data_IF_224834234056
#
_entry.id   IF_224834234056
#
_cell.length_a   1.000
_cell.length_b   1.000
_cell.length_c   1.000
_cell.angle_alpha   90.00
_cell.angle_beta   90.00
_cell.angle_gamma   90.00
#
_symmetry.space_group_name_H-M   'P 1'
#
loop_
_entity.id
_entity.type
_entity.pdbx_description
1 polymer ?
#
# COMPACT_ATOMS: atom_id res chain seq x y z
N UNK A 1 -54.35 18.41 5.50
CA UNK A 1 -54.13 19.11 6.49
C UNK A 1 -52.18 18.90 6.50
N UNK A 2 -51.74 19.53 5.75
CA UNK A 2 -49.94 19.48 6.32
C UNK A 2 -49.31 18.09 6.88
N UNK A 3 -48.15 17.91 6.30
CA UNK A 3 -46.89 18.75 5.77
C UNK A 3 -45.71 17.87 6.08
N UNK A 4 -45.09 17.82 4.71
CA UNK A 4 -43.25 17.45 4.99
C UNK A 4 -42.71 16.32 5.27
N UNK A 5 -42.27 15.35 4.67
CA UNK A 5 -40.50 15.64 4.11
C UNK A 5 -39.09 14.83 5.13
N UNK A 6 -38.79 14.43 4.83
CA UNK A 6 -37.75 13.51 5.55
C UNK A 6 -37.05 11.79 5.01
N UNK A 7 -37.16 11.78 3.20
CA UNK A 7 -36.31 11.11 2.38
C UNK A 7 -34.55 11.74 2.88
N UNK A 8 -34.03 10.85 3.79
CA UNK A 8 -32.80 10.38 2.92
C UNK A 8 -31.74 9.40 4.40
N UNK A 9 -31.89 8.28 4.02
CA UNK A 9 -31.06 7.17 4.59
C UNK A 9 -29.87 6.39 3.55
N UNK A 10 -29.65 7.06 2.75
CA UNK A 10 -28.40 6.81 1.84
C UNK A 10 -27.23 7.23 2.50
N UNK A 11 -27.04 6.35 3.33
CA UNK A 11 -25.62 5.87 4.46
C UNK A 11 -24.94 5.43 3.49
N UNK A 12 -24.33 5.57 2.16
CA UNK A 12 -22.68 5.41 2.00
C UNK A 12 -22.07 3.77 1.73
N UNK A 13 -22.66 3.89 0.42
CA UNK A 13 -21.82 2.87 -0.02
C UNK A 13 -20.76 3.37 -0.86
N UNK A 14 -19.87 3.25 0.06
CA UNK A 14 -18.20 3.76 -0.38
C UNK A 14 -17.16 2.87 0.43
N UNK A 15 -16.78 2.05 -0.26
CA UNK A 15 -15.82 1.42 -0.36
C UNK A 15 -15.25 0.67 1.08
N UNK A 16 -15.70 -0.87 0.97
CA UNK A 16 -14.94 -1.48 1.22
C UNK A 16 -13.80 -2.20 0.38
N UNK A 17 -12.28 -1.56 0.19
CA UNK A 17 -11.09 -1.41 -0.19
C UNK A 17 -10.36 -1.18 0.57
N UNK A 18 -9.58 -2.22 1.41
CA UNK A 18 -8.45 -2.24 1.94
C UNK A 18 -8.50 -2.27 3.30
N UNK A 19 -8.48 -3.85 3.87
CA UNK A 19 -7.63 -4.52 4.74
C UNK A 19 -7.56 -5.71 4.65
N UNK A 20 -7.00 -6.82 3.28
CA UNK A 20 -7.09 -8.11 3.39
C UNK A 20 -5.13 -7.47 3.64
N UNK A 21 -5.25 -7.59 5.12
CA UNK A 21 -3.56 -7.76 5.50
C UNK A 21 -3.19 -8.49 6.84
N UNK A 22 -3.20 -9.64 6.71
CA UNK A 22 -2.81 -10.36 8.45
C UNK A 22 -1.96 -9.25 8.75
N UNK A 23 -1.91 -8.94 10.24
CA UNK A 23 -1.05 -8.36 10.83
C UNK A 23 -0.16 -8.52 10.68
N UNK A 24 1.52 -8.64 9.81
CA UNK A 24 3.14 -9.01 10.16
C UNK A 24 2.98 -8.78 11.32
N UNK A 25 3.19 -9.33 12.60
CA UNK A 25 3.99 -9.07 14.22
C UNK A 25 5.67 -9.46 14.26
N UNK A 26 6.34 -8.46 14.25
CA UNK A 26 7.42 -8.95 15.18
C UNK A 26 7.66 -10.17 16.37
N UNK A 27 7.81 -11.17 16.14
CA UNK A 27 7.94 -11.85 17.34
C UNK A 27 8.37 -11.63 18.71
N UNK A 28 7.75 -11.53 20.25
CA UNK A 28 8.20 -10.78 21.01
C UNK A 28 10.03 -11.34 21.69
N UNK A 29 9.76 -12.24 21.04
CA UNK A 29 11.76 -12.85 21.34
C UNK A 29 12.46 -11.93 20.42
N UNK A 30 12.06 -11.59 19.90
CA UNK A 30 13.01 -10.55 18.35
C UNK A 30 12.40 -9.68 18.74
N UNK A 31 11.51 -9.07 19.44
CA UNK A 31 11.22 -7.78 19.74
C UNK A 31 12.19 -7.08 21.17
N UNK A 32 12.52 -8.21 21.71
CA UNK A 32 13.11 -7.65 23.34
C UNK A 32 14.31 -8.62 23.13
N UNK A 33 15.26 -9.29 22.26
CA UNK A 33 16.73 -8.96 21.42
C UNK A 33 17.06 -7.71 21.46
N UNK A 34 16.24 -7.48 20.48
CA UNK A 34 16.80 -6.14 19.69
C UNK A 34 16.20 -5.12 20.53
N UNK A 35 15.55 -4.94 22.24
CA UNK A 35 15.47 -3.92 22.64
C UNK A 35 13.93 -3.09 22.07
N UNK A 36 13.17 -3.40 21.60
CA UNK A 36 12.44 -2.31 20.95
C UNK A 36 11.35 -2.12 21.74
N UNK A 37 10.79 -2.91 23.10
CA UNK A 37 10.25 -2.14 24.35
C UNK A 37 10.73 -1.27 25.02
N UNK A 38 12.07 -0.82 25.30
CA UNK A 38 12.80 0.28 25.75
C UNK A 38 12.26 1.49 25.83
N UNK A 39 11.41 1.81 26.92
CA UNK A 39 11.05 3.34 26.94
C UNK A 39 11.14 4.73 26.25
N UNK A 40 12.91 4.62 25.40
CA UNK A 40 13.41 5.02 25.37
C UNK A 40 13.31 5.23 23.57
N UNK A 41 12.85 4.15 23.15
CA UNK A 41 12.59 3.79 21.73
C UNK A 41 11.23 4.03 21.40
N UNK A 42 10.24 3.76 22.56
CA UNK A 42 8.50 4.08 21.98
C UNK A 42 8.27 6.06 22.31
N UNK A 43 9.60 6.71 22.90
CA UNK A 43 9.22 8.33 23.05
C UNK A 43 9.21 9.02 22.30
N UNK A 44 9.65 8.93 21.04
CA UNK A 44 10.00 9.73 19.57
C UNK A 44 9.74 8.91 18.55
N UNK A 45 8.51 9.06 18.17
CA UNK A 45 8.46 7.48 17.17
C UNK A 45 8.58 8.39 15.74
N UNK A 46 8.94 7.82 14.93
CA UNK A 46 9.83 8.52 13.58
C UNK A 46 9.14 8.52 12.48
N UNK A 47 7.96 7.62 12.49
CA UNK A 47 6.61 7.61 11.06
C UNK A 47 5.57 8.20 12.00
N UNK A 48 5.53 7.87 13.18
CA UNK A 48 4.00 8.28 13.44
C UNK A 48 3.15 9.21 12.87
N UNK A 49 3.64 10.32 12.11
CA UNK A 49 3.06 11.66 11.71
C UNK A 49 2.86 11.21 10.35
N UNK A 50 3.75 9.95 9.28
CA UNK A 50 3.34 9.88 8.35
C UNK A 50 1.76 8.98 8.47
N UNK A 51 1.97 7.81 9.21
CA UNK A 51 1.32 6.85 9.42
C UNK A 51 -0.37 7.63 10.17
N UNK A 52 -0.64 8.87 10.89
CA UNK A 52 -1.19 9.45 10.82
C UNK A 52 -2.17 10.20 9.65
N UNK A 53 -1.01 11.02 8.80
CA UNK A 53 -1.32 11.70 7.67
C UNK A 53 -2.03 10.70 6.67
N UNK A 54 -1.30 9.45 6.69
CA UNK A 54 -2.14 8.59 5.87
C UNK A 54 -3.68 8.02 5.98
N UNK A 55 -3.65 8.09 7.59
CA UNK A 55 -5.16 7.27 7.68
C UNK A 55 -6.39 8.38 8.04
N UNK A 56 -5.97 9.75 7.86
CA UNK A 56 -6.81 10.67 7.77
C UNK A 56 -6.96 11.45 6.29
N UNK A 57 -6.05 10.76 5.71
CA UNK A 57 -6.49 11.36 4.19
C UNK A 57 -7.11 10.59 3.27
N UNK A 58 -7.74 11.67 2.87
CA UNK A 58 -9.06 10.76 1.67
C UNK A 58 -7.77 10.80 0.13
N UNK A 59 -6.46 11.55 0.07
CA UNK A 59 -5.76 11.52 -1.06
C UNK A 59 -4.99 10.16 -1.10
N UNK A 60 -5.82 8.70 -1.61
CA UNK A 60 -4.77 8.16 -1.38
C UNK A 60 -3.52 7.76 -2.94
N UNK A 61 -3.84 8.56 -3.88
CA UNK A 61 -2.25 7.98 -4.92
C UNK A 61 -1.25 9.35 -4.06
N UNK A 62 -1.93 9.89 -3.50
CA UNK A 62 -0.51 11.28 -2.50
C UNK A 62 -0.03 10.16 -1.44
N UNK A 63 -0.81 9.41 -0.79
CA UNK A 63 -0.29 8.04 0.29
C UNK A 63 0.20 6.89 -0.24
N UNK A 64 -0.19 6.77 -1.20
CA UNK A 64 0.69 5.61 -1.61
C UNK A 64 2.04 6.08 -2.42
N UNK A 65 2.28 7.63 -2.17
CA UNK A 65 3.63 8.09 -2.97
C UNK A 65 4.45 7.99 -1.29
N UNK A 66 3.55 8.75 -0.52
CA UNK A 66 4.29 8.43 1.02
C UNK A 66 4.96 7.27 1.71
N UNK A 67 3.94 6.47 1.44
CA UNK A 67 4.20 4.97 1.60
C UNK A 67 5.35 4.36 1.40
N UNK A 68 5.27 4.84 -0.18
CA UNK A 68 6.32 3.87 -0.78
C UNK A 68 7.60 4.94 -0.75
N UNK A 69 7.83 5.88 -0.05
CA UNK A 69 9.25 6.32 0.10
C UNK A 69 9.27 6.18 1.64
N UNK A 70 8.52 5.53 2.35
CA UNK A 70 8.57 5.60 3.88
C UNK A 70 8.96 3.66 3.98
N UNK A 71 8.69 3.46 2.93
CA UNK A 71 9.51 1.64 2.91
C UNK A 71 10.86 1.87 2.10
N UNK A 72 11.08 2.81 1.23
CA UNK A 72 12.67 3.10 0.78
C UNK A 72 13.59 3.48 1.90
N UNK A 73 13.10 4.16 2.93
CA UNK A 73 13.38 4.29 4.31
C UNK A 73 13.85 3.14 5.03
N UNK A 74 12.81 1.92 5.39
CA UNK A 74 13.19 0.85 5.56
C UNK A 74 13.95 -0.22 4.97
N UNK A 75 14.07 0.00 3.61
CA UNK A 75 14.67 -0.91 3.04
C UNK A 75 16.19 -0.72 3.55
N UNK A 76 16.45 0.92 3.16
CA UNK A 76 17.78 1.31 3.85
C UNK A 76 18.28 0.83 5.50
N UNK A 77 17.26 0.79 5.98
CA UNK A 77 17.14 0.53 7.69
C UNK A 77 17.77 -0.99 7.73
N UNK A 78 16.74 -1.53 7.10
CA UNK A 78 17.47 -3.46 6.80
C UNK A 78 18.42 -3.64 6.32
N UNK A 79 19.00 -3.13 5.28
CA UNK A 79 20.12 -3.09 4.58
C UNK A 79 21.03 -2.58 5.24
N UNK A 80 21.18 -1.70 6.51
CA UNK A 80 22.35 -1.31 7.18
C UNK A 80 22.77 -1.95 8.31
N UNK A 81 21.47 -2.68 8.63
CA UNK A 81 21.11 -3.47 10.22
C UNK A 81 22.01 -4.91 9.66
N UNK A 82 21.74 -5.36 8.33
CA UNK A 82 22.20 -6.73 7.38
C UNK A 82 23.74 -6.26 7.37
N UNK A 83 23.95 -5.16 6.48
CA UNK A 83 25.86 -4.96 5.80
C UNK A 83 26.41 -4.73 6.97
N UNK A 84 26.19 -4.58 8.19
CA UNK A 84 27.26 -4.15 9.31
C UNK A 84 28.37 -4.92 8.93
N UNK A 85 27.97 -6.48 9.11
CA UNK A 85 28.90 -7.85 9.08
C UNK A 85 29.63 -8.14 8.55
N UNK A 86 29.82 -7.16 7.43
CA UNK A 86 30.88 -7.84 6.19
C UNK A 86 32.25 -6.35 6.19
N UNK A 87 32.09 -5.50 6.74
CA UNK A 87 33.12 -4.80 6.91
C UNK A 87 34.19 -4.78 8.46
N UNK A 88 33.55 -5.77 8.97
CA UNK A 88 34.61 -6.44 10.60
C UNK A 88 36.22 -6.26 10.38
N UNK A 89 36.80 -6.41 8.76
CA UNK A 89 38.41 -7.42 8.45
C UNK A 89 39.07 -5.58 7.84
N UNK A 90 38.69 -4.44 8.63
CA UNK A 90 39.27 -3.16 8.22
C UNK A 90 39.16 -2.06 9.47
N UNK A 91 40.27 -2.16 10.26
CA UNK A 91 40.47 -1.66 11.57
C UNK A 91 40.69 -0.34 11.59
N UNK A 92 38.86 -0.07 11.92
CA UNK A 92 38.36 1.52 12.06
C UNK A 92 37.19 1.41 12.87
N UNK A 93 37.03 1.70 14.44
CA UNK A 93 36.44 1.61 15.07
C UNK A 93 34.75 2.15 14.38
N UNK A 94 34.26 1.50 13.69
CA UNK A 94 32.63 1.48 13.07
C UNK A 94 31.93 1.47 14.82
N UNK A 95 30.87 2.25 14.34
CA UNK A 95 29.75 1.74 15.62
C UNK A 95 29.38 0.39 15.59
N UNK A 96 29.33 0.01 16.58
CA UNK A 96 28.45 -1.09 16.93
C UNK A 96 27.12 -1.42 16.69
N UNK A 97 27.67 -2.37 15.57
CA UNK A 97 26.02 -2.35 15.14
C UNK A 97 24.72 -3.11 16.08
N UNK A 98 24.03 -3.10 15.38
CA UNK A 98 22.63 -3.21 16.18
C UNK A 98 22.53 -4.83 16.59
N UNK A 99 23.72 -5.55 15.12
CA UNK A 99 23.17 -7.16 15.57
C UNK A 99 24.45 -7.53 16.14
N UNK A 100 25.54 -6.64 16.82
CA UNK A 100 26.69 -7.18 16.90
C UNK A 100 26.63 -7.20 18.91
N UNK A 101 25.98 -6.41 19.12
CA UNK A 101 25.56 -6.91 20.60
C UNK A 101 25.14 -8.74 20.78
N UNK A 102 24.80 -9.22 19.97
CA UNK A 102 23.94 -10.64 20.06
C UNK A 102 24.87 -11.35 19.76
N UNK A 103 24.45 -12.47 21.15
CA UNK A 103 25.51 -13.86 20.55
C UNK A 103 25.46 -14.61 18.96
N UNK A 104 25.71 -15.49 19.28
CA UNK A 104 25.94 -16.01 17.21
C UNK A 104 24.59 -16.56 16.93
N UNK A 105 23.74 -17.25 17.86
CA UNK A 105 22.88 -18.19 17.80
C UNK A 105 21.91 -17.16 17.62
N UNK A 106 21.40 -16.26 18.36
CA UNK A 106 20.84 -14.54 18.30
C UNK A 106 20.32 -13.84 17.46
N UNK A 107 21.91 -14.06 16.90
CA UNK A 107 22.14 -12.98 15.80
C UNK A 107 21.84 -14.04 14.25
N UNK A 108 21.38 -15.09 14.46
CA UNK A 108 21.36 -15.60 12.97
C UNK A 108 19.78 -15.65 12.92
N UNK A 109 18.93 -16.18 14.26
CA UNK A 109 17.42 -15.90 14.39
C UNK A 109 16.80 -14.92 14.15
N UNK A 110 18.20 -13.47 14.66
CA UNK A 110 17.10 -12.13 14.25
C UNK A 110 17.30 -11.62 13.63
N UNK A 111 18.51 -12.41 12.51
CA UNK A 111 18.49 -11.45 10.91
C UNK A 111 18.20 -12.38 10.03
N UNK A 112 17.50 -14.11 10.26
CA UNK A 112 16.38 -14.40 9.46
C UNK A 112 15.20 -13.93 9.44
N UNK A 113 14.67 -13.33 10.51
CA UNK A 113 13.46 -12.18 11.04
C UNK A 113 13.19 -11.01 9.95
N UNK A 114 14.74 -9.86 10.37
CA UNK A 114 14.81 -8.92 9.48
C UNK A 114 14.97 -9.37 7.91
N UNK A 115 15.50 -10.41 7.22
CA UNK A 115 15.42 -10.74 5.94
C UNK A 115 13.79 -10.88 5.56
N UNK A 116 12.98 -11.68 6.50
CA UNK A 116 11.57 -12.33 6.27
C UNK A 116 10.81 -11.16 6.16
N UNK A 117 10.69 -9.69 7.31
CA UNK A 117 10.17 -8.46 7.25
C UNK A 117 11.10 -7.69 5.92
N UNK A 118 11.96 -7.54 5.47
CA UNK A 118 12.72 -7.10 4.39
C UNK A 118 11.43 -7.97 2.71
N UNK A 119 11.58 -9.18 2.68
CA UNK A 119 10.62 -9.86 2.01
C UNK A 119 9.47 -9.24 1.49
N UNK A 120 8.80 -9.12 3.01
CA UNK A 120 7.15 -8.72 2.81
C UNK A 120 7.22 -7.10 2.80
N UNK A 121 7.80 -6.52 2.40
CA UNK A 121 7.88 -5.05 2.27
C UNK A 121 8.08 -5.07 1.38
N UNK A 122 9.00 -5.67 0.32
CA UNK A 122 8.98 -5.77 -1.16
C UNK A 122 7.98 -6.12 -1.87
N UNK A 123 7.12 -7.42 -0.80
CA UNK A 123 6.27 -7.66 -1.68
C UNK A 123 5.06 -6.36 -1.98
N UNK A 124 4.92 -6.06 -0.51
CA UNK A 124 3.99 -4.79 -0.63
C UNK A 124 4.11 -3.52 -1.50
N UNK A 125 5.41 -2.98 -1.49
CA UNK A 125 5.50 -2.28 -2.41
C UNK A 125 5.64 -2.44 -3.61
N UNK A 126 5.73 -4.30 -4.60
CA UNK A 126 5.54 -4.04 -5.26
C UNK A 126 3.79 -3.89 -6.10
N UNK A 127 3.26 -4.51 -4.75
CA UNK A 127 1.47 -4.20 -5.17
C UNK A 127 0.76 -3.18 -5.09
N UNK A 128 1.53 -2.07 -3.84
CA UNK A 128 1.33 -0.70 -4.13
C UNK A 128 1.66 -0.12 -5.64
N UNK A 129 2.61 -0.40 -6.42
CA UNK A 129 3.22 -0.12 -7.44
C UNK A 129 2.23 -0.53 -8.54
N UNK A 130 1.70 -1.44 -8.75
CA UNK A 130 0.75 -1.98 -9.59
C UNK A 130 -0.26 -0.83 -9.59
N UNK A 131 -0.91 -1.47 -8.32
CA UNK A 131 -2.05 -0.05 -8.01
C UNK A 131 -2.04 0.92 -8.44
N UNK A 132 -0.97 1.77 -8.13
CA UNK A 132 -0.43 3.22 -8.85
C UNK A 132 -0.67 3.46 -10.04
N UNK A 133 -0.40 2.12 -10.63
CA UNK A 133 -0.13 2.04 -12.31
C UNK A 133 -1.89 1.69 -12.85
N UNK A 134 -2.31 0.82 -12.34
CA UNK A 134 -3.69 0.93 -12.91
C UNK A 134 -4.38 2.00 -12.93
N UNK A 135 -4.33 2.62 -11.70
CA UNK A 135 -4.96 3.73 -11.69
C UNK A 135 -4.37 4.96 -12.60
N UNK A 136 -3.29 5.15 -12.76
CA UNK A 136 -2.52 5.94 -13.84
C UNK A 136 -3.89 5.60 -15.14
N UNK A 137 -4.25 3.99 -15.70
CA UNK A 137 -4.14 3.98 -16.70
C UNK A 137 -5.73 4.33 -16.77
N UNK A 138 -6.46 3.74 -15.96
CA UNK A 138 -7.67 3.94 -15.73
C UNK A 138 -8.23 6.40 -16.20
N UNK A 139 -7.34 6.63 -15.37
CA UNK A 139 -7.75 7.87 -15.08
C UNK A 139 -7.20 8.59 -16.88
N UNK A 140 -6.41 7.73 -17.35
CA UNK A 140 -5.95 8.22 -18.91
C UNK A 140 -7.18 8.25 -19.63
N UNK A 141 -7.48 7.08 -19.20
CA UNK A 141 -8.96 6.17 -19.90
C UNK A 141 -10.03 7.31 -19.92
N UNK A 142 -10.44 7.44 -18.92
CA UNK A 142 -11.53 8.55 -18.36
C UNK A 142 -11.24 9.30 -18.74
N UNK A 143 -10.19 10.22 -18.99
CA UNK A 143 -9.45 11.84 -18.90
C UNK A 143 -9.91 11.65 -21.04
N UNK A 144 -9.77 10.62 -21.77
CA UNK A 144 -10.19 10.21 -23.31
C UNK A 144 -11.50 10.28 -23.10
N UNK A 145 -11.96 9.94 -22.89
CA UNK A 145 -13.86 9.32 -22.45
C UNK A 145 -14.33 10.59 -22.68
N UNK A 146 -13.96 11.89 -21.22
CA UNK A 146 -14.46 13.20 -21.19
C UNK A 146 -13.99 13.85 -22.61
N UNK A 147 -13.14 13.36 -23.49
CA UNK A 147 -12.61 14.37 -24.69
C UNK A 147 -13.64 14.69 -25.72
N UNK A 148 -14.23 13.40 -25.55
CA UNK A 148 -15.42 12.77 -27.27
C UNK A 148 -16.45 13.86 -27.02
N UNK A 149 -16.80 14.23 -28.52
CA UNK A 149 -17.14 15.61 -28.64
C UNK A 149 -18.33 14.61 -29.33
N UNK A 150 -19.08 14.73 -28.04
CA UNK A 150 -20.89 13.73 -28.48
C UNK A 150 -21.51 14.54 -29.73
N UNK A 151 -21.51 16.14 -29.81
CA UNK A 151 -22.54 16.73 -30.65
C UNK A 151 -21.39 16.68 -32.15
N UNK A 152 -20.56 15.94 -32.03
CA UNK A 152 -19.74 15.97 -33.08
C UNK A 152 -20.29 14.70 -34.29
N UNK A 153 -20.78 15.19 -35.85
CA UNK A 153 -21.52 14.11 -36.57
C UNK A 153 -20.66 12.68 -36.58
N UNK A 154 -19.18 13.21 -36.34
CA UNK A 154 -18.29 12.04 -36.81
C UNK A 154 -18.22 11.56 -35.68
N UNK A 155 -17.72 11.75 -34.53
CA UNK A 155 -17.84 11.30 -33.31
C UNK A 155 -19.11 10.19 -33.08
N UNK A 156 -20.18 11.05 -33.32
CA UNK A 156 -21.21 10.14 -33.02
C UNK A 156 -21.83 9.13 -33.81
N UNK A 157 -21.13 9.26 -35.25
CA UNK A 157 -21.15 8.08 -36.10
C UNK A 157 -20.08 6.76 -35.29
N UNK A 158 -18.51 7.11 -35.06
CA UNK A 158 -18.25 5.93 -34.06
C UNK A 158 -18.66 5.74 -32.96
N UNK A 159 -19.25 6.38 -32.41
CA UNK A 159 -19.71 5.60 -30.87
C UNK A 159 -20.95 4.62 -31.67
N UNK A 160 -21.81 5.00 -32.65
CA UNK A 160 -22.61 4.28 -32.84
C UNK A 160 -22.00 2.52 -33.46
N UNK A 161 -21.15 2.80 -34.23
CA UNK A 161 -20.03 1.72 -35.19
C UNK A 161 -20.03 0.88 -33.78
N UNK A 162 -19.37 1.33 -32.50
CA UNK A 162 -18.76 0.41 -31.42
C UNK A 162 -19.77 -0.06 -30.47
N UNK A 163 -20.90 0.50 -30.04
CA UNK A 163 -22.01 0.51 -29.45
C UNK A 163 -22.39 -1.33 -29.25
N UNK A 164 -22.49 -1.97 -30.16
CA UNK A 164 -22.68 -3.36 -30.02
C UNK A 164 -21.43 -4.20 -29.35
N UNK A 165 -20.57 -3.99 -30.00
CA UNK A 165 -19.18 -4.30 -28.93
C UNK A 165 -19.46 -4.15 -27.21
N UNK A 166 -19.43 -2.33 -27.21
CA UNK A 166 -20.12 -1.83 -25.67
C UNK A 166 -20.62 -2.85 -24.78
N UNK A 167 -21.74 -2.92 -25.68
CA UNK A 167 -22.97 -3.50 -25.10
C UNK A 167 -22.91 -4.70 -24.81
N UNK A 168 -22.24 -5.68 -25.52
CA UNK A 168 -21.91 -7.10 -25.20
C UNK A 168 -21.09 -7.13 -24.09
N UNK A 169 -19.89 -5.86 -23.98
CA UNK A 169 -18.75 -6.06 -23.38
C UNK A 169 -19.23 -5.30 -21.40
N UNK A 170 -20.44 -4.96 -21.48
CA UNK A 170 -20.84 -4.33 -20.31
C UNK A 170 -21.87 -5.69 -20.22
N UNK A 171 -22.63 -6.40 -20.72
CA UNK A 171 -23.56 -7.31 -20.48
C UNK A 171 -22.69 -8.11 -19.01
N UNK A 172 -21.54 -8.83 -20.08
CA UNK A 172 -20.76 -9.76 -19.29
C UNK A 172 -20.41 -9.35 -17.87
N UNK A 173 -19.90 -8.21 -17.67
CA UNK A 173 -19.53 -7.99 -16.37
C UNK A 173 -20.85 -7.79 -15.50
N UNK A 174 -21.93 -7.42 -15.95
CA UNK A 174 -23.25 -7.78 -15.41
C UNK A 174 -23.68 -8.68 -14.73
N UNK A 175 -23.56 -9.97 -15.91
CA UNK A 175 -23.74 -11.38 -15.19
C UNK A 175 -22.92 -12.27 -14.49
N UNK A 176 -21.46 -11.82 -14.35
CA UNK A 176 -20.74 -12.71 -13.65
C UNK A 176 -20.81 -11.60 -12.19
N UNK A 177 -21.26 -10.68 -11.96
CA UNK A 177 -21.85 -9.80 -10.68
C UNK A 177 -23.13 -10.71 -10.36
N UNK A 178 -23.85 -11.88 -10.72
CA UNK A 178 -25.20 -11.78 -10.24
C UNK A 178 -24.83 -13.23 -9.92
N UNK A 179 -23.71 -14.27 -10.74
CA UNK A 179 -22.87 -15.45 -10.02
C UNK A 179 -22.32 -15.57 -8.66
N UNK A 180 -21.75 -14.48 -7.83
CA UNK A 180 -20.76 -14.47 -6.78
C UNK A 180 -21.92 -14.20 -5.72
N UNK A 181 -23.43 -14.08 -5.61
CA UNK A 181 -24.51 -14.16 -4.47
C UNK A 181 -25.63 -15.36 -4.70
N UNK A 182 -25.16 -16.42 -5.17
CA UNK A 182 -26.15 -17.66 -4.67
C UNK A 182 -24.89 -18.66 -3.81
#
# INVERSE_FOLDING_TARGET
MSSSCGSVCLLVLLGVVLACGSPFKIPDTTANLLMLKEPEVGREPLFISIIRSINTSCQRKEDIRLINATLDVYKRVFSSILHHQQQQHGGKAAASGLLDKLSSSNRTRVQAHLEKLQNKMEELRGRLSRMNQDRRDEQDMLSKLKNIKVDDPLDQRKALAEFQLVYQAASLIGSDSSAAFH
#
